data_IF_816911119863
#
_entry.id   IF_816911119863
#
_cell.length_a   1.000
_cell.length_b   1.000
_cell.length_c   1.000
_cell.angle_alpha   90.00
_cell.angle_beta   90.00
_cell.angle_gamma   90.00
#
_symmetry.space_group_name_H-M   'P 1'
#
loop_
_entity.id
_entity.type
_entity.pdbx_description
1 polymer ?
#
# COMPACT_ATOMS: atom_id res chain seq x y z
N UNK A 1 -11.12 -8.01 9.60
CA UNK A 1 -10.54 -8.96 10.40
C UNK A 1 -9.77 -7.34 11.19
N UNK A 2 -9.58 -8.03 12.54
CA UNK A 2 -9.19 -6.94 13.44
C UNK A 2 -7.43 -7.09 13.52
N UNK A 3 -6.98 -7.89 13.29
CA UNK A 3 -5.75 -8.17 13.23
C UNK A 3 -4.90 -7.97 11.71
N UNK A 4 -5.77 -7.27 11.36
CA UNK A 4 -5.04 -6.92 9.50
C UNK A 4 -5.24 -5.40 9.34
N UNK A 5 -3.71 -5.07 9.09
CA UNK A 5 -3.48 -3.81 8.33
C UNK A 5 -3.29 -3.91 7.38
N UNK A 6 -4.09 -2.64 6.29
CA UNK A 6 -4.01 -2.50 5.17
C UNK A 6 -2.63 -0.81 5.00
N UNK A 7 -1.86 -1.70 4.04
CA UNK A 7 -1.02 0.06 3.47
C UNK A 7 -1.60 -0.16 2.22
N UNK A 8 -1.81 1.04 2.26
CA UNK A 8 -1.67 1.99 1.05
C UNK A 8 -0.12 2.94 0.34
N UNK A 9 0.48 2.38 -0.51
CA UNK A 9 1.31 3.30 -0.92
C UNK A 9 1.55 3.96 -2.09
N UNK A 10 1.33 5.43 -2.12
CA UNK A 10 2.11 5.60 -3.62
C UNK A 10 0.76 7.57 -3.49
N UNK A 11 1.32 8.20 -4.83
CA UNK A 11 1.11 9.44 -5.00
C UNK A 11 -0.77 9.41 -4.95
N UNK A 12 -0.96 10.62 -4.66
CA UNK A 12 -2.91 10.74 -4.78
C UNK A 12 -2.80 12.08 -5.84
N UNK A 13 -3.75 12.26 -6.21
CA UNK A 13 -4.36 13.16 -7.12
C UNK A 13 -3.60 13.66 -8.49
N UNK A 14 -2.92 12.62 -8.67
CA UNK A 14 -2.33 12.48 -9.92
C UNK A 14 -3.18 13.03 -11.14
N UNK A 15 -2.70 13.29 -12.69
CA UNK A 15 -3.63 13.48 -13.73
C UNK A 15 -4.38 12.24 -13.85
N UNK A 16 -3.42 10.80 -13.57
CA UNK A 16 -4.18 9.69 -14.11
C UNK A 16 -5.47 9.46 -12.70
N UNK A 17 -5.09 10.05 -11.69
CA UNK A 17 -5.64 9.15 -10.95
C UNK A 17 -6.34 10.30 -9.31
N UNK A 18 -7.54 10.91 -9.36
CA UNK A 18 -7.92 12.22 -9.09
C UNK A 18 -8.05 11.97 -7.76
N UNK A 19 -8.21 12.75 -7.02
CA UNK A 19 -8.22 13.09 -5.44
C UNK A 19 -9.39 12.68 -4.89
N UNK A 20 -10.58 13.23 -5.31
CA UNK A 20 -12.12 12.64 -5.27
C UNK A 20 -11.87 10.89 -5.61
N UNK A 21 -11.85 10.10 -6.30
CA UNK A 21 -11.46 8.88 -7.21
C UNK A 21 -10.72 8.19 -5.90
N UNK A 22 -9.58 8.90 -5.40
CA UNK A 22 -8.75 8.11 -4.44
C UNK A 22 -9.54 8.60 -2.98
N UNK A 23 -10.46 8.89 -2.54
CA UNK A 23 -10.71 9.51 -1.14
C UNK A 23 -12.24 8.56 -1.55
N UNK A 24 -13.10 8.49 -2.57
CA UNK A 24 -14.28 7.35 -3.07
C UNK A 24 -13.98 6.71 -2.30
N UNK A 25 -12.91 5.47 -3.09
CA UNK A 25 -11.82 4.16 -2.80
C UNK A 25 -11.96 3.82 -1.53
N UNK A 26 -11.37 4.90 -0.87
CA UNK A 26 -10.97 4.52 0.78
C UNK A 26 -12.11 4.58 1.30
N UNK A 27 -13.00 5.42 1.22
CA UNK A 27 -14.92 5.00 1.97
C UNK A 27 -14.76 3.51 1.33
N UNK A 28 -15.04 3.43 0.50
CA UNK A 28 -14.94 2.19 -0.13
C UNK A 28 -14.11 0.79 0.70
N UNK A 29 -12.78 1.18 0.89
CA UNK A 29 -12.45 0.31 1.67
C UNK A 29 -12.71 0.21 3.23
N UNK A 30 -12.89 1.44 3.60
CA UNK A 30 -12.99 1.42 5.08
C UNK A 30 -14.46 0.62 4.95
N UNK A 31 -15.23 0.97 4.69
CA UNK A 31 -16.65 -0.03 4.54
C UNK A 31 -16.68 -1.40 4.34
N UNK A 32 -15.69 -1.97 3.54
CA UNK A 32 -15.33 -3.36 3.56
C UNK A 32 -14.74 -3.86 4.83
N UNK A 33 -13.31 -2.69 5.30
CA UNK A 33 -12.21 -3.02 6.82
C UNK A 33 -13.31 -2.60 7.57
N UNK A 34 -14.24 -2.62 8.16
CA UNK A 34 -14.55 -1.57 9.27
C UNK A 34 -13.49 -1.56 10.87
N UNK A 35 -13.19 -3.07 10.96
CA UNK A 35 -12.18 -3.24 11.82
C UNK A 35 -10.22 -2.86 11.25
N UNK A 36 -10.02 -2.87 10.21
CA UNK A 36 -9.12 -3.12 9.51
C UNK A 36 -8.06 -1.54 10.09
N UNK A 37 -7.13 -2.08 10.66
CA UNK A 37 -6.07 -0.84 10.29
C UNK A 37 -5.93 -0.47 8.98
N UNK A 38 -5.79 1.17 8.47
CA UNK A 38 -5.61 1.60 7.26
C UNK A 38 -4.47 2.65 7.38
N UNK A 39 -3.50 2.18 6.56
CA UNK A 39 -2.31 3.45 6.82
C UNK A 39 -1.92 4.05 5.13
N UNK A 40 -2.10 5.01 5.03
CA UNK A 40 -1.78 5.70 3.50
C UNK A 40 -0.31 6.42 3.55
N UNK A 41 0.53 5.62 3.31
CA UNK A 41 1.55 6.05 2.69
C UNK A 41 2.47 7.06 1.35
N UNK A 42 2.24 8.31 2.07
CA UNK A 42 2.47 9.27 0.47
C UNK A 42 3.54 10.34 0.59
N UNK A 43 3.71 11.07 -0.32
CA UNK A 43 4.76 11.81 -0.68
C UNK A 43 4.82 13.68 -0.03
N UNK A 44 5.51 14.13 0.62
CA UNK A 44 5.36 15.52 0.93
C UNK A 44 4.61 16.49 -0.37
N UNK A 45 3.58 17.14 -0.05
CA UNK A 45 3.51 17.85 -1.02
C UNK A 45 3.06 19.38 -0.71
N UNK A 46 2.36 20.32 -0.97
CA UNK A 46 2.16 21.85 -0.31
C UNK A 46 1.65 21.11 0.65
N UNK A 47 1.41 22.46 1.86
CA UNK A 47 0.98 21.99 3.08
C UNK A 47 -0.55 22.09 3.00
N UNK A 48 -1.05 23.14 2.54
CA UNK A 48 -2.88 23.45 2.47
C UNK A 48 -3.14 22.17 1.98
N UNK A 49 -3.13 21.65 0.63
CA UNK A 49 -3.03 20.42 0.22
C UNK A 49 -2.86 19.36 1.15
N UNK A 50 -2.20 18.93 2.06
CA UNK A 50 -1.93 18.28 2.56
C UNK A 50 -2.22 18.03 4.20
N UNK A 51 -2.93 19.17 4.04
CA UNK A 51 -3.67 19.35 5.84
C UNK A 51 -5.52 18.73 5.39
N UNK A 52 -5.87 19.65 4.11
CA UNK A 52 -7.35 19.15 3.47
C UNK A 52 -6.99 17.90 3.09
N UNK A 53 -5.99 16.68 2.91
CA UNK A 53 -6.06 15.07 3.10
C UNK A 53 -5.90 14.75 4.17
N UNK A 54 -4.97 15.54 5.46
CA UNK A 54 -5.46 14.95 6.72
C UNK A 54 -6.99 15.17 7.54
N UNK A 55 -7.32 16.10 7.13
CA UNK A 55 -8.73 16.32 7.66
C UNK A 55 -9.54 15.37 6.83
N UNK A 56 -9.85 14.77 5.78
CA UNK A 56 -10.36 13.97 5.42
C UNK A 56 -10.10 12.47 5.73
N UNK A 57 -8.88 12.49 5.44
CA UNK A 57 -8.19 10.95 6.62
C UNK A 57 -8.81 10.43 8.04
N UNK A 58 -9.14 11.36 8.88
CA UNK A 58 -8.85 11.94 10.08
C UNK A 58 -10.46 11.15 10.15
N UNK A 59 -11.44 11.78 8.95
CA UNK A 59 -13.03 11.34 9.59
C UNK A 59 -12.84 9.62 8.53
N UNK A 60 -12.22 9.18 8.64
CA UNK A 60 -12.08 7.73 7.93
C UNK A 60 -11.53 7.08 8.91
N UNK A 61 -10.80 7.21 9.79
CA UNK A 61 -9.64 6.98 10.26
C UNK A 61 -8.97 5.85 9.90
N UNK A 62 -7.96 7.03 8.95
CA UNK A 62 -6.89 6.58 8.08
C UNK A 62 -5.44 7.01 8.64
N UNK A 63 -4.58 6.37 8.89
CA UNK A 63 -3.22 6.70 9.10
C UNK A 63 -2.39 6.99 8.16
N UNK A 64 -2.17 8.81 8.19
CA UNK A 64 -1.65 9.15 7.34
C UNK A 64 -0.02 9.41 7.37
N UNK A 65 0.98 8.53 6.95
CA UNK A 65 2.76 8.68 7.11
C UNK A 65 3.04 9.37 5.36
N UNK A 66 4.02 10.16 5.77
CA UNK A 66 4.35 11.58 4.88
C UNK A 66 5.87 10.96 4.78
N UNK A 67 6.69 10.77 3.28
CA UNK A 67 7.71 10.70 3.07
C UNK A 67 7.95 11.87 2.67
N UNK A 68 9.39 12.45 2.37
CA UNK A 68 10.18 12.78 1.46
C UNK A 68 10.75 11.87 -0.25
N UNK A 69 10.40 12.56 -1.11
CA UNK A 69 10.57 12.19 -2.47
C UNK A 69 11.93 11.37 -2.68
N UNK A 70 12.48 10.27 -3.13
CA UNK A 70 14.01 10.07 -3.23
C UNK A 70 14.38 10.74 -4.86
N UNK A 71 13.06 11.05 -5.62
CA UNK A 71 13.25 11.30 -6.64
C UNK A 71 13.23 9.43 -7.91
N UNK A 72 13.34 9.57 -9.19
CA UNK A 72 13.68 8.54 -9.60
C UNK A 72 14.68 8.10 -9.81
N UNK A 73 14.77 6.75 -10.01
CA UNK A 73 15.93 5.93 -10.29
C UNK A 73 16.12 5.88 -11.61
N UNK A 74 17.26 6.43 -12.04
CA UNK A 74 17.77 6.54 -13.32
C UNK A 74 18.57 5.51 -13.96
N UNK A 75 19.05 4.52 -14.72
CA UNK A 75 19.49 3.62 -15.10
C UNK A 75 19.85 3.73 -16.80
N UNK A 76 20.80 3.75 -16.97
CA UNK A 76 21.70 3.90 -18.24
C UNK A 76 22.53 2.46 -18.07
N UNK A 77 21.44 1.78 -19.47
CA UNK A 77 22.30 0.43 -19.90
C UNK A 77 22.44 0.34 -21.52
N UNK A 78 22.72 -0.48 -21.62
CA UNK A 78 23.10 -0.54 -23.21
C UNK A 78 21.88 -1.07 -23.87
N UNK A 79 20.35 -0.95 -23.72
CA UNK A 79 19.07 -0.52 -24.18
C UNK A 79 18.58 0.68 -23.90
N UNK A 80 19.76 1.32 -22.99
CA UNK A 80 19.35 3.05 -23.19
C UNK A 80 18.97 3.23 -21.78
N UNK A 81 18.24 5.06 -21.71
CA UNK A 81 17.99 5.39 -20.20
C UNK A 81 16.21 4.87 -20.14
N UNK A 82 16.58 4.25 -19.01
CA UNK A 82 15.15 3.65 -17.90
C UNK A 82 15.22 4.36 -16.95
N UNK A 83 13.81 4.23 -16.46
CA UNK A 83 13.13 5.44 -15.60
C UNK A 83 12.46 4.36 -14.45
N UNK A 84 12.80 4.54 -13.18
CA UNK A 84 11.48 3.87 -12.84
C UNK A 84 11.58 4.28 -11.33
N UNK A 85 10.16 4.04 -10.67
CA UNK A 85 9.93 4.55 -9.39
C UNK A 85 10.31 3.19 -8.15
N UNK A 86 11.32 2.62 -8.27
CA UNK A 86 11.36 1.99 -7.22
C UNK A 86 12.24 2.12 -5.88
N UNK A 87 12.96 3.21 -5.94
CA UNK A 87 13.32 3.64 -4.93
C UNK A 87 12.07 4.30 -4.04
N UNK A 88 11.23 4.93 -4.43
CA UNK A 88 9.75 5.48 -4.27
C UNK A 88 8.95 4.77 -3.53
N UNK A 89 9.00 3.13 -4.42
CA UNK A 89 8.23 2.47 -3.69
C UNK A 89 8.49 1.55 -2.46
N UNK A 90 9.94 1.67 -2.64
CA UNK A 90 10.55 0.83 -1.32
C UNK A 90 10.41 1.90 -0.20
N UNK A 91 10.86 3.39 -0.48
CA UNK A 91 10.45 3.96 1.15
C UNK A 91 9.63 4.25 1.42
N UNK A 92 7.72 4.38 0.30
CA UNK A 92 6.96 4.63 1.38
C UNK A 92 6.39 3.26 1.94
N UNK A 93 6.87 2.23 1.01
CA UNK A 93 6.28 1.10 1.65
C UNK A 93 6.97 0.86 3.13
N UNK A 94 8.26 0.75 3.35
CA UNK A 94 8.86 0.57 4.03
C UNK A 94 7.94 1.90 5.82
N UNK A 95 8.11 3.27 5.17
CA UNK A 95 7.82 3.89 6.24
C UNK A 95 6.17 3.61 6.39
N UNK A 96 5.53 3.17 5.39
CA UNK A 96 3.94 2.45 6.00
C UNK A 96 4.61 1.19 6.74
N UNK A 97 4.85 0.45 6.54
CA UNK A 97 4.84 -1.07 7.25
C UNK A 97 5.96 -0.48 9.05
N UNK A 98 6.51 0.66 8.58
CA UNK A 98 7.14 0.97 10.28
C UNK A 98 5.98 1.57 11.07
N UNK A 99 5.06 1.56 10.86
CA UNK A 99 3.69 2.54 11.49
C UNK A 99 2.62 1.52 12.02
N UNK A 100 3.01 -0.35 11.12
CA UNK A 100 1.66 -1.37 11.31
C UNK A 100 1.70 -1.71 12.72
N UNK A 101 0.40 -1.59 13.21
CA UNK A 101 0.03 -2.62 14.85
C UNK A 101 -0.32 -3.79 15.04
N UNK A 102 -0.41 -4.37 13.72
CA UNK A 102 -1.59 -5.23 13.47
C UNK A 102 -0.43 -6.77 12.60
N UNK A 103 -0.87 -7.66 12.89
CA UNK A 103 -0.15 -8.99 12.75
C UNK A 103 -0.28 -8.97 11.68
N UNK A 104 -0.98 -9.11 11.03
CA UNK A 104 -1.45 -9.24 9.33
C UNK A 104 -1.11 -7.92 8.45
N UNK A 105 -0.56 -8.09 7.14
CA UNK A 105 -0.02 -7.08 6.56
C UNK A 105 -0.40 -6.89 4.89
N UNK A 106 -1.67 -6.22 4.55
CA UNK A 106 -1.53 -5.94 2.89
C UNK A 106 -1.13 -4.53 2.46
N UNK A 107 0.09 -5.24 1.73
CA UNK A 107 0.68 -3.83 0.63
C UNK A 107 -0.32 -3.59 -0.80
N UNK A 108 -0.47 -2.29 -0.60
CA UNK A 108 -1.15 -2.25 -2.18
C UNK A 108 -0.60 -0.59 -2.64
N UNK A 109 -0.88 -0.89 -3.70
CA UNK A 109 -0.49 1.36 -4.72
C UNK A 109 -1.62 1.97 -4.52
N UNK A 110 -1.61 2.97 -4.14
CA UNK A 110 -2.84 3.96 -4.39
C UNK A 110 -3.39 3.75 -5.70
N UNK A 111 -3.38 3.42 -6.97
CA UNK A 111 -4.06 3.25 -7.92
C UNK A 111 -4.64 2.16 -7.71
N UNK A 112 -4.43 1.16 -6.60
CA UNK A 112 -5.51 -0.18 -6.46
C UNK A 112 -6.07 -0.21 -5.85
N UNK A 113 -7.00 -1.22 -5.83
CA UNK A 113 -8.39 -0.75 -4.84
C UNK A 113 -9.43 -2.93 -4.62
N UNK A 114 -9.35 -2.99 -3.60
CA UNK A 114 -10.54 -4.87 -3.39
C UNK A 114 -11.66 -3.97 -3.66
N UNK A 115 -12.76 -4.67 -4.28
CA UNK A 115 -14.04 -4.52 -3.99
C UNK A 115 -14.87 -5.12 -3.19
N UNK A 116 -14.35 -6.51 -3.31
CA UNK A 116 -14.58 -7.65 -1.92
C UNK A 116 -13.71 -8.01 -0.88
N UNK A 117 -14.28 -8.61 -0.17
CA UNK A 117 -13.30 -9.39 1.61
C UNK A 117 -12.64 -10.39 1.38
N UNK A 118 -12.46 -11.28 -0.11
CA UNK A 118 -12.19 -12.53 -0.22
C UNK A 118 -10.91 -12.16 -0.45
N UNK A 119 -9.88 -11.45 0.01
CA UNK A 119 -8.25 -11.36 0.26
C UNK A 119 -8.80 -11.47 1.62
N UNK A 120 -9.16 -11.80 2.91
CA UNK A 120 -9.50 -12.05 4.07
C UNK A 120 -9.45 -13.70 4.32
N UNK A 121 -10.37 -14.36 3.31
CA UNK A 121 -10.61 -15.77 3.16
C UNK A 121 -8.93 -16.17 2.76
N UNK A 122 -8.72 -15.45 1.87
CA UNK A 122 -7.24 -15.89 0.98
C UNK A 122 -6.38 -15.95 2.36
N UNK A 123 -6.32 -14.77 3.38
CA UNK A 123 -4.87 -14.60 4.12
C UNK A 123 -5.24 -15.87 5.68
N UNK A 124 -6.52 -16.36 5.61
CA UNK A 124 -6.81 -16.82 6.83
C UNK A 124 -6.71 -18.01 6.69
N UNK A 125 -6.38 -18.81 5.04
CA UNK A 125 -6.24 -20.14 4.32
C UNK A 125 -4.53 -20.55 4.61
N UNK A 126 -4.34 -19.40 3.99
CA UNK A 126 -2.33 -19.44 3.47
C UNK A 126 -1.63 -18.92 4.98
N UNK A 127 -1.96 -18.07 5.42
CA UNK A 127 -0.69 -17.21 6.33
C UNK A 127 -1.69 -17.88 8.02
N UNK A 128 -2.61 -17.90 8.51
CA UNK A 128 -3.23 -18.25 9.58
C UNK A 128 -3.22 -19.67 10.24
N UNK A 129 -2.37 -20.67 8.64
CA UNK A 129 -2.38 -21.96 9.13
C UNK A 129 -0.88 -22.35 9.39
N UNK A 130 -0.45 -23.03 11.10
CA UNK A 130 0.51 -23.17 11.09
C UNK A 130 1.31 -24.10 9.87
N UNK A 131 0.71 -24.78 9.01
CA UNK A 131 1.72 -24.65 7.96
C UNK A 131 2.59 -24.03 6.94
N UNK A 132 2.16 -23.32 6.52
CA UNK A 132 2.69 -21.49 6.26
C UNK A 132 2.26 -21.61 5.06
N UNK A 133 2.29 -20.79 4.44
CA UNK A 133 2.24 -20.43 2.73
C UNK A 133 2.87 -21.55 2.16
N UNK A 134 1.82 -22.21 1.74
CA UNK A 134 2.32 -23.53 0.39
C UNK A 134 2.54 -22.92 -0.87
N UNK A 135 3.82 -23.01 -1.14
CA UNK A 135 4.61 -22.58 -2.56
C UNK A 135 4.12 -23.54 -3.50
N UNK A 136 3.53 -23.28 -4.21
CA UNK A 136 3.53 -24.24 -5.73
C UNK A 136 4.42 -24.22 -6.68
N UNK A 137 5.35 -25.09 -7.02
CA UNK A 137 6.08 -25.22 -7.30
C UNK A 137 5.89 -25.30 -8.91
N UNK A 138 5.22 -24.90 -9.02
CA UNK A 138 5.00 -24.71 -10.97
C UNK A 138 5.27 -23.02 -11.10
N UNK A 139 4.78 -22.56 -9.79
CA UNK A 139 5.39 -21.03 -10.01
C UNK A 139 6.70 -20.64 -8.80
N UNK A 140 7.09 -21.46 -8.89
CA UNK A 140 8.50 -21.21 -8.04
C UNK A 140 9.74 -20.67 -9.05
N UNK A 141 10.56 -19.58 -8.99
CA UNK A 141 11.22 -18.98 -9.55
C UNK A 141 12.54 -18.77 -8.83
N UNK A 142 11.95 -18.97 -7.36
CA UNK A 142 13.68 -18.85 -6.41
C UNK A 142 13.47 -20.46 -5.78
N UNK A 143 14.56 -21.07 -5.28
CA UNK A 143 14.65 -22.11 -4.35
C UNK A 143 13.71 -22.14 -2.78
N UNK A 144 14.04 -20.44 -2.54
CA UNK A 144 13.64 -20.34 -1.05
C UNK A 144 12.86 -18.53 -1.04
N UNK A 145 12.02 -18.11 -0.04
CA UNK A 145 11.50 -16.94 0.14
C UNK A 145 12.85 -15.88 0.17
N UNK A 146 13.16 -14.90 -0.86
CA UNK A 146 13.77 -13.92 -0.74
C UNK A 146 12.66 -12.71 -0.37
N UNK A 147 13.01 -12.42 0.98
CA UNK A 147 12.78 -11.95 2.43
C UNK A 147 13.50 -10.23 1.93
#
# INVERSE_FOLDING_TARGET
MNSLSIVIQGPFGTKEYSKQAFLKHLEEMRRLFPLSEIIFSTWKCDSKAQEELRVSLDKLGVVLVISDDPGILEVNDSNGRNRTNVNRLIISTRAGLDVVTRPFTVKMRSDCFVRTRDIVALLEKYISTENGLFRDKGYSVFQQRVL
#
